data_IF_798245192467
#
_entry.id   IF_798245192467
#
_cell.length_a   1.000
_cell.length_b   1.000
_cell.length_c   1.000
_cell.angle_alpha   90.00
_cell.angle_beta   90.00
_cell.angle_gamma   90.00
#
_symmetry.space_group_name_H-M   'P 1'
#
loop_
_entity.id
_entity.type
_entity.pdbx_description
1 polymer ?
#
# COMPACT_ATOMS: atom_id res chain seq x y z
N UNK A 1 -5.90 29.79 6.40
CA UNK A 1 -6.82 28.69 6.94
C UNK A 1 -5.60 27.76 6.41
N UNK A 2 -4.68 27.39 7.06
CA UNK A 2 -3.86 25.81 6.55
C UNK A 2 -4.57 24.89 5.96
N UNK A 3 -4.56 24.12 4.93
CA UNK A 3 -5.46 23.39 4.43
C UNK A 3 -4.90 21.90 5.14
N UNK A 4 -6.11 21.13 5.23
CA UNK A 4 -5.64 19.92 5.95
C UNK A 4 -5.23 19.00 5.29
N UNK A 5 -3.88 18.21 5.24
CA UNK A 5 -3.28 17.32 4.05
C UNK A 5 -3.58 15.95 4.27
N UNK A 6 -4.08 15.24 3.69
CA UNK A 6 -4.43 13.84 3.46
C UNK A 6 -3.06 13.34 3.99
N UNK A 7 -3.54 12.20 4.81
CA UNK A 7 -2.26 11.17 5.17
C UNK A 7 -2.77 9.98 5.18
N UNK A 8 -1.99 9.42 4.34
CA UNK A 8 -1.86 7.69 4.28
C UNK A 8 -1.41 7.12 5.22
N UNK A 9 -1.69 6.20 6.14
CA UNK A 9 -1.29 5.58 7.11
C UNK A 9 -0.66 4.32 6.71
N UNK A 10 0.00 3.87 6.50
CA UNK A 10 0.88 2.48 6.08
C UNK A 10 1.36 1.48 6.95
N UNK A 11 0.93 0.39 7.39
CA UNK A 11 1.94 -0.42 8.37
C UNK A 11 1.88 -1.39 7.45
N UNK A 12 3.22 -1.87 7.69
CA UNK A 12 3.69 -3.31 6.58
C UNK A 12 4.28 -4.15 7.80
N UNK A 13 4.17 -5.41 7.28
CA UNK A 13 4.99 -6.77 7.97
C UNK A 13 5.36 -7.58 7.09
N UNK A 14 6.49 -8.23 7.23
CA UNK A 14 6.85 -9.69 6.53
C UNK A 14 7.16 -10.52 7.72
N UNK A 15 7.15 -11.83 7.59
CA UNK A 15 8.07 -12.65 8.62
C UNK A 15 9.35 -12.25 8.80
N UNK A 16 10.40 -12.21 8.05
CA UNK A 16 11.92 -12.07 7.87
C UNK A 16 12.30 -10.79 7.93
N UNK A 17 11.20 -9.77 8.50
CA UNK A 17 11.67 -8.11 8.30
C UNK A 17 13.27 -7.87 8.59
N UNK A 18 13.46 -8.65 9.93
CA UNK A 18 14.90 -8.06 10.79
C UNK A 18 15.73 -9.00 9.92
N UNK A 19 15.64 -10.06 9.31
CA UNK A 19 17.09 -10.98 9.21
C UNK A 19 17.17 -10.25 7.69
N UNK A 20 16.24 -9.99 6.50
CA UNK A 20 16.18 -9.67 5.51
C UNK A 20 16.10 -8.58 5.10
N UNK A 21 16.09 -7.40 5.78
CA UNK A 21 16.28 -5.88 5.80
C UNK A 21 14.81 -5.38 4.32
N UNK A 22 13.83 -6.35 4.57
CA UNK A 22 12.94 -6.05 3.39
C UNK A 22 12.07 -4.51 3.45
N UNK A 23 12.48 -4.00 4.56
CA UNK A 23 11.94 -2.73 4.69
C UNK A 23 12.84 -1.64 5.47
N UNK A 24 14.07 -1.82 4.89
CA UNK A 24 15.40 -1.12 5.26
C UNK A 24 14.97 0.34 4.13
N UNK A 25 14.82 0.57 3.36
CA UNK A 25 14.87 2.04 2.99
C UNK A 25 13.27 2.45 3.08
N UNK A 26 12.27 1.95 3.32
CA UNK A 26 10.94 2.35 3.79
C UNK A 26 11.26 3.43 5.04
N UNK A 27 10.56 5.29 4.49
CA UNK A 27 10.98 6.39 5.83
C UNK A 27 9.85 6.51 6.35
N UNK A 28 9.99 6.31 7.47
CA UNK A 28 9.24 6.84 8.59
C UNK A 28 7.88 7.54 8.28
N UNK A 29 8.06 8.76 7.67
CA UNK A 29 7.45 9.51 7.13
C UNK A 29 8.09 10.16 5.40
N UNK A 30 6.38 10.56 4.50
CA UNK A 30 6.94 11.11 3.34
C UNK A 30 5.87 11.84 2.85
N UNK A 31 6.38 13.19 2.94
CA UNK A 31 5.84 14.43 2.22
C UNK A 31 5.94 14.79 0.58
N UNK A 32 4.63 14.57 -0.15
CA UNK A 32 5.19 14.84 -1.62
C UNK A 32 3.83 15.11 -2.07
N UNK A 33 3.62 15.92 -3.43
CA UNK A 33 2.94 16.44 -4.16
C UNK A 33 1.73 15.46 -4.44
N UNK A 34 0.82 15.42 -5.31
CA UNK A 34 -0.30 14.53 -5.77
C UNK A 34 0.50 13.58 -6.72
N UNK A 35 1.59 12.96 -6.87
CA UNK A 35 2.37 12.49 -7.85
C UNK A 35 1.74 10.75 -7.16
N UNK A 36 1.71 9.81 -8.17
CA UNK A 36 1.24 8.56 -7.62
C UNK A 36 2.44 7.88 -6.32
N UNK A 37 2.31 7.30 -5.55
CA UNK A 37 2.78 6.67 -4.77
C UNK A 37 3.43 4.84 -4.99
N UNK A 38 4.60 5.19 -5.44
CA UNK A 38 5.05 3.42 -6.26
C UNK A 38 5.37 2.67 -5.40
N UNK A 39 5.39 1.75 -4.83
CA UNK A 39 6.36 0.50 -4.05
C UNK A 39 6.60 -0.72 -5.05
N UNK A 40 7.81 -0.61 -4.72
CA UNK A 40 8.64 -1.81 -5.60
C UNK A 40 10.17 -1.73 -5.20
N UNK A 41 10.91 -2.49 -6.10
CA UNK A 41 12.36 -2.87 -5.85
C UNK A 41 13.15 -1.37 -6.70
N UNK A 42 12.57 -0.89 -7.58
CA UNK A 42 13.54 0.16 -8.51
C UNK A 42 13.61 0.96 -7.55
N UNK A 43 15.06 1.75 -8.62
CA UNK A 43 15.44 3.06 -8.17
C UNK A 43 14.26 4.57 -7.92
N UNK A 44 13.57 4.01 -9.38
CA UNK A 44 12.23 4.88 -9.42
C UNK A 44 10.96 4.93 -8.41
N UNK A 45 11.10 3.75 -8.00
CA UNK A 45 10.04 3.50 -7.17
C UNK A 45 10.23 4.81 -5.71
N UNK A 46 8.72 5.80 -5.62
CA UNK A 46 8.82 6.52 -4.11
C UNK A 46 9.02 5.61 -2.90
N UNK A 47 8.70 4.60 -2.73
CA UNK A 47 8.95 3.39 -1.35
C UNK A 47 9.63 2.15 -2.00
N UNK A 48 11.07 2.05 -1.68
CA UNK A 48 11.60 1.22 -2.05
C UNK A 48 11.52 -0.24 -0.75
N UNK A 49 11.11 -1.22 -1.55
CA UNK A 49 11.19 -2.68 -0.98
C UNK A 49 12.45 -3.72 -1.36
N UNK A 50 13.31 -4.26 -0.41
CA UNK A 50 14.33 -4.85 -0.62
C UNK A 50 14.19 -6.26 -0.27
N UNK A 51 13.24 -6.80 -1.74
CA UNK A 51 13.31 -8.27 -1.70
C UNK A 51 13.30 -8.58 -3.20
N UNK A 52 14.01 -9.85 -3.30
CA UNK A 52 14.63 -10.55 -4.63
C UNK A 52 13.25 -10.42 -5.48
N UNK A 53 11.66 -10.96 -4.91
CA UNK A 53 10.86 -11.30 -5.39
C UNK A 53 9.79 -9.86 -5.52
N UNK A 54 10.41 -9.35 -5.39
CA UNK A 54 9.39 -7.85 -5.23
C UNK A 54 9.87 -7.38 -6.75
N UNK A 55 8.66 -6.98 -7.78
CA UNK A 55 9.05 -6.55 -9.00
C UNK A 55 9.54 -5.33 -8.77
N UNK A 56 10.07 -4.60 -9.92
CA UNK A 56 10.51 -3.38 -10.31
C UNK A 56 9.82 -1.67 -9.67
N UNK A 57 8.22 -2.08 -10.20
CA UNK A 57 7.40 -1.79 -9.61
C UNK A 57 6.68 -2.60 -9.43
N UNK A 58 5.84 -2.69 -8.69
CA UNK A 58 4.76 -3.60 -8.05
C UNK A 58 3.72 -3.47 -7.66
N UNK A 59 3.41 -2.20 -7.05
CA UNK A 59 1.92 -1.58 -6.64
C UNK A 59 2.19 -0.11 -6.87
N UNK A 60 1.00 0.54 -7.16
CA UNK A 60 0.96 2.00 -6.91
C UNK A 60 -0.34 2.40 -6.35
N UNK A 61 0.12 3.29 -5.58
CA UNK A 61 -1.29 4.31 -4.77
C UNK A 61 -1.55 5.73 -5.51
N UNK A 62 -2.89 5.77 -6.47
CA UNK A 62 -2.97 6.78 -7.46
C UNK A 62 -3.54 7.89 -6.62
N UNK A 63 -3.43 8.96 -6.44
CA UNK A 63 -4.37 10.15 -5.31
C UNK A 63 -5.42 11.02 -7.24
N UNK A 64 -6.76 10.60 -6.44
CA UNK A 64 -8.16 11.37 -7.74
C UNK A 64 -8.77 12.23 -6.89
N UNK A 65 -9.71 13.12 -7.36
CA UNK A 65 -10.43 14.00 -7.17
C UNK A 65 -11.81 13.26 -7.33
N UNK A 66 -13.24 12.85 -6.85
CA UNK A 66 -13.89 12.98 -7.62
C UNK A 66 -15.04 14.29 -8.09
N UNK A 67 -15.92 14.22 -8.91
CA UNK A 67 -16.74 15.78 -9.11
C UNK A 67 -17.25 15.80 -7.87
N UNK A 68 -16.68 17.10 -7.56
CA UNK A 68 -18.13 17.76 -6.30
C UNK A 68 -17.34 16.92 -5.26
N UNK A 69 -16.46 16.53 -5.07
CA UNK A 69 -15.48 15.71 -3.78
C UNK A 69 -14.34 17.08 -3.74
N UNK A 70 -14.56 17.27 -1.89
CA UNK A 70 -13.55 18.09 -1.42
C UNK A 70 -12.09 17.32 -1.40
N UNK A 71 -12.24 16.32 -0.67
CA UNK A 71 -11.35 15.30 0.14
C UNK A 71 -10.76 14.43 -1.40
N UNK A 72 -9.48 14.14 -1.23
CA UNK A 72 -8.67 13.23 -1.80
C UNK A 72 -8.85 11.81 -2.06
N UNK A 73 -9.04 11.16 -3.14
CA UNK A 73 -9.29 9.66 -2.70
C UNK A 73 -8.18 8.97 -3.44
N UNK A 74 -8.10 7.73 -3.26
CA UNK A 74 -7.19 6.94 -3.62
C UNK A 74 -7.48 5.79 -4.16
N UNK A 75 -6.76 5.39 -5.38
CA UNK A 75 -6.63 3.93 -5.61
C UNK A 75 -5.57 3.16 -5.85
N UNK A 76 -5.67 2.10 -5.61
CA UNK A 76 -4.20 0.70 -5.68
C UNK A 76 -4.76 -0.12 -7.01
N UNK A 77 -3.31 0.22 -7.68
CA UNK A 77 -2.95 -0.79 -8.65
C UNK A 77 -1.88 -1.64 -9.01
N UNK A 78 -1.91 -2.93 -9.09
CA UNK A 78 -1.40 -3.25 -9.29
C UNK A 78 -0.39 -3.75 -10.54
N UNK A 79 1.01 -3.09 -10.46
CA UNK A 79 1.93 -2.76 -11.25
C UNK A 79 3.04 -4.46 -11.52
N UNK A 80 2.89 -5.14 -11.07
CA UNK A 80 3.68 -6.15 -10.80
C UNK A 80 2.82 -7.64 -12.27
N UNK A 81 4.04 -7.86 -13.32
CA UNK A 81 3.93 -8.53 -14.36
C UNK A 81 3.93 -10.50 -13.72
N UNK A 82 4.76 -10.57 -13.01
CA UNK A 82 4.79 -11.80 -12.02
C UNK A 82 3.86 -12.27 -11.36
N UNK A 83 3.10 -11.35 -10.38
CA UNK A 83 2.50 -11.78 -9.53
C UNK A 83 0.81 -11.08 -9.37
N UNK A 84 -0.15 -11.69 -8.59
CA UNK A 84 -1.04 -10.98 -8.52
C UNK A 84 -1.05 -10.35 -7.14
N UNK A 85 -2.07 -9.64 -6.74
CA UNK A 85 -1.83 -9.66 -5.14
C UNK A 85 -3.54 -9.40 -5.07
N UNK A 86 -3.34 -9.65 -3.36
CA UNK A 86 -4.70 -10.15 -2.38
C UNK A 86 -5.13 -8.51 -2.04
N UNK A 87 -6.23 -8.07 -2.05
CA UNK A 87 -6.54 -6.65 -1.60
C UNK A 87 -8.27 -7.07 -1.30
N UNK A 88 -8.00 -6.95 -0.03
CA UNK A 88 -9.46 -6.82 1.35
C UNK A 88 -9.54 -8.75 0.60
N UNK A 89 -9.18 -9.85 0.73
CA UNK A 89 -9.59 -10.72 0.12
C UNK A 89 -9.96 -11.40 -1.26
N UNK A 90 -9.79 -9.96 -1.96
CA UNK A 90 -10.11 -10.60 -3.64
C UNK A 90 -8.64 -10.13 -4.37
N UNK A 91 -8.39 -11.36 -5.30
CA UNK A 91 -7.30 -11.40 -6.31
C UNK A 91 -7.29 -10.02 -7.36
N UNK A 92 -6.34 -9.29 -7.46
CA UNK A 92 -5.87 -7.89 -8.40
C UNK A 92 -4.83 -8.18 -9.07
N UNK A 93 -5.34 -8.62 -10.41
CA UNK A 93 -4.48 -9.01 -11.40
C UNK A 93 -3.52 -7.93 -12.42
N UNK A 94 -2.56 -8.07 -12.82
CA UNK A 94 -1.75 -6.91 -13.31
C UNK A 94 -2.53 -5.90 -14.19
N UNK A 95 -2.03 -4.74 -13.79
CA UNK A 95 -2.59 -3.22 -14.21
C UNK A 95 -4.59 -3.29 -13.63
N UNK A 96 -4.94 -4.04 -13.09
CA UNK A 96 -5.76 -3.69 -12.54
C UNK A 96 -5.97 -2.86 -11.59
N UNK A 97 -6.80 -1.89 -11.25
CA UNK A 97 -6.85 -1.28 -10.12
C UNK A 97 -7.80 -0.77 -9.59
N UNK A 98 -8.35 -1.05 -7.66
CA UNK A 98 -9.36 -0.79 -7.55
C UNK A 98 -9.17 0.61 -5.77
N UNK A 99 -10.66 1.57 -5.71
CA UNK A 99 -10.63 2.78 -4.92
C UNK A 99 -10.11 2.09 -3.48
N UNK A 100 -9.66 2.74 -2.91
CA UNK A 100 -9.44 2.53 -1.50
C UNK A 100 -10.63 2.91 -0.41
N UNK A 101 -11.09 1.86 0.20
CA UNK A 101 -11.96 2.23 1.19
C UNK A 101 -11.83 1.52 2.36
N UNK A 102 -12.06 2.73 3.90
CA UNK A 102 -11.87 2.19 4.46
C UNK A 102 -10.48 1.58 5.32
N UNK A 103 -10.30 0.80 5.93
CA UNK A 103 -8.36 -0.33 6.21
C UNK A 103 -8.74 -1.07 4.95
N UNK A 104 -7.65 -0.74 4.15
CA UNK A 104 -7.38 -1.90 3.36
C UNK A 104 -6.49 -2.49 3.60
N UNK A 105 -6.54 -3.85 3.34
CA UNK A 105 -5.42 -4.93 3.77
C UNK A 105 -4.97 -5.60 2.42
N UNK A 106 -3.50 -5.45 2.20
CA UNK A 106 -2.95 -6.17 0.83
C UNK A 106 -2.13 -7.15 1.27
N UNK A 107 -1.96 -7.88 0.65
CA UNK A 107 -0.91 -9.24 0.64
C UNK A 107 -0.26 -9.43 -0.38
N UNK A 108 0.98 -9.01 -0.72
CA UNK A 108 1.93 -8.86 -1.93
C UNK A 108 2.94 -10.48 -1.85
N UNK A 109 3.07 -11.25 -2.91
CA UNK A 109 4.11 -11.65 -3.02
C UNK A 109 5.63 -11.33 -2.78
N UNK A 110 6.42 -10.89 -1.62
CA UNK A 110 6.46 -12.73 -1.37
C UNK A 110 6.01 -13.12 0.23
N UNK A 111 4.89 -12.19 0.78
CA UNK A 111 3.90 -12.63 2.19
C UNK A 111 4.59 -11.04 2.58
N UNK A 112 4.64 -10.16 1.96
CA UNK A 112 4.33 -8.73 2.25
C UNK A 112 2.96 -8.35 2.97
N UNK A 113 2.76 -8.02 4.10
CA UNK A 113 1.30 -7.37 4.37
C UNK A 113 1.40 -5.93 4.45
N UNK A 114 0.56 -5.51 3.86
CA UNK A 114 0.38 -3.79 3.83
C UNK A 114 -1.38 -4.23 4.70
N UNK A 115 -1.18 -2.72 5.54
CA UNK A 115 -2.42 -2.18 5.94
C UNK A 115 -3.03 -0.68 5.63
N UNK A 116 -3.42 -0.09 4.96
CA UNK A 116 -3.54 1.34 4.11
C UNK A 116 -4.79 1.88 4.83
N UNK A 117 -4.60 3.04 5.61
CA UNK A 117 -5.88 3.41 6.40
C UNK A 117 -5.88 5.17 5.57
N UNK A 118 -6.27 5.69 5.22
CA UNK A 118 -6.80 7.23 4.76
C UNK A 118 -7.59 8.02 5.71
N UNK A 119 -6.55 9.27 6.29
CA UNK A 119 -7.29 10.22 7.02
C UNK A 119 -7.46 11.26 5.84
N UNK A 120 -8.68 11.36 5.85
CA UNK A 120 -8.95 12.60 4.76
C UNK A 120 -8.63 14.18 5.01
N UNK A 121 -7.84 14.60 4.10
CA UNK A 121 -7.34 16.35 3.99
C UNK A 121 -8.37 16.83 2.84
N UNK A 122 -7.94 17.96 2.90
CA UNK A 122 -9.25 18.70 1.62
C UNK A 122 -8.02 19.63 0.79
N UNK A 123 -6.31 19.54 1.84
CA UNK A 123 -5.47 19.81 0.68
C UNK A 123 -5.09 19.46 -1.20
N UNK A 124 -5.14 20.03 -1.64
CA UNK A 124 -5.47 19.26 -3.36
C UNK A 124 -3.63 19.46 -3.92
N UNK A 125 -2.77 19.62 -2.83
CA UNK A 125 -1.72 19.84 -3.79
C UNK A 125 -0.28 18.82 -3.05
N UNK A 126 -0.54 18.27 -1.83
CA UNK A 126 0.24 17.92 -0.80
C UNK A 126 -0.46 16.69 -0.38
N UNK A 127 0.37 15.31 -0.08
CA UNK A 127 -0.25 14.48 0.98
C UNK A 127 1.07 13.89 1.60
N UNK A 128 0.68 12.88 2.83
CA UNK A 128 1.56 12.63 3.67
C UNK A 128 1.88 10.47 3.78
N UNK A 129 2.88 10.47 3.73
CA UNK A 129 2.88 8.62 3.98
C UNK A 129 3.39 8.43 5.33
N UNK A 130 2.83 8.23 6.43
CA UNK A 130 3.44 7.85 7.50
C UNK A 130 3.20 6.06 7.59
N UNK A 131 4.93 5.72 7.60
CA UNK A 131 4.77 4.16 7.91
C UNK A 131 5.11 3.78 8.65
N UNK A 132 4.61 2.53 9.27
CA UNK A 132 4.86 1.67 10.38
C UNK A 132 4.58 0.55 10.45
N UNK A 133 6.36 -0.23 10.32
CA UNK A 133 6.52 -1.41 10.51
C UNK A 133 5.89 -2.46 12.00
N UNK A 134 4.85 -3.35 11.51
CA UNK A 134 4.59 -3.83 12.57
C UNK A 134 5.30 -5.42 12.71
N UNK A 135 5.90 -5.67 14.01
CA UNK A 135 6.11 -7.33 14.60
C UNK A 135 5.38 -8.52 14.30
N UNK A 136 3.91 -7.96 14.50
CA UNK A 136 3.13 -8.87 14.24
C UNK A 136 2.72 -8.79 12.76
N UNK A 137 1.99 -10.09 12.36
CA UNK A 137 1.21 -9.87 10.62
C UNK A 137 -0.10 -9.10 11.01
N UNK A 138 -0.19 -8.36 9.52
CA UNK A 138 -1.24 -7.05 10.07
C UNK A 138 -2.69 -8.10 9.44
N UNK A 139 -2.74 -9.45 8.69
CA UNK A 139 -3.45 -9.85 8.01
C UNK A 139 -4.16 -11.43 8.48
N UNK A 140 -5.14 -11.54 9.28
CA UNK A 140 -5.42 -12.89 9.66
C UNK A 140 -6.48 -13.07 8.58
N UNK A 141 -6.01 -14.24 7.76
CA UNK A 141 -7.33 -14.52 6.68
C UNK A 141 -7.91 -15.87 7.76
N UNK A 142 -8.55 -15.88 7.45
CA UNK A 142 -9.22 -16.80 8.65
C UNK A 142 -9.66 -18.03 7.19
N UNK A 143 -8.95 -19.04 7.35
CA UNK A 143 -8.51 -20.11 6.50
C UNK A 143 -10.15 -20.70 6.92
N UNK A 144 -10.86 -21.17 5.27
CA UNK A 144 -12.33 -21.79 5.75
C UNK A 144 -11.93 -22.98 6.42
N UNK A 145 -12.59 -23.65 7.11
CA UNK A 145 -12.52 -24.38 8.25
C UNK A 145 -12.74 -25.76 6.94
N UNK A 146 -11.72 -26.69 6.91
CA UNK A 146 -11.74 -27.75 5.87
C UNK A 146 -12.69 -28.63 7.02
N UNK A 147 -14.26 -28.44 6.34
CA UNK A 147 -15.09 -29.44 7.17
C UNK A 147 -14.84 -30.57 6.51
N UNK A 148 -14.41 -31.49 7.68
CA UNK A 148 -13.73 -33.30 6.87
C UNK A 148 -15.07 -33.85 6.74
N UNK A 149 -15.22 -34.13 5.78
CA UNK A 149 -16.16 -35.16 5.14
C UNK A 149 -16.24 -36.05 6.19
#
# INVERSE_FOLDING_TARGET
MEEQVSVLNISLHHPEQERNGVFSEVPAQLQQDLSPIVFGRGADCTVRLQHQQVSRRHLQLEPYLEKGDLHLRFSLKNLSRKSSMTVNGTQLWYLHQVPLSGATRVLLEPGIHMLINLEPGISSKELTCRFHLSQSPLITWLKPEESKD
#
